data_IF_714620335411
#
_entry.id   IF_714620335411
#
_cell.length_a   1.000
_cell.length_b   1.000
_cell.length_c   1.000
_cell.angle_alpha   90.00
_cell.angle_beta   90.00
_cell.angle_gamma   90.00
#
_symmetry.space_group_name_H-M   'P 1'
#
loop_
_entity.id
_entity.type
_entity.pdbx_description
1 polymer ?
#
# COMPACT_ATOMS: atom_id res chain seq x y z
N UNK A 1 -14.24 -20.68 27.32
CA UNK A 1 -14.40 -22.03 25.81
C UNK A 1 -13.68 -21.61 24.68
N UNK A 2 -13.09 -22.89 24.63
CA UNK A 2 -12.59 -22.27 23.17
C UNK A 2 -13.28 -23.33 22.11
N UNK A 3 -13.32 -22.42 21.24
CA UNK A 3 -14.24 -22.60 19.96
C UNK A 3 -12.84 -23.41 18.84
N UNK A 4 -13.33 -24.40 17.92
CA UNK A 4 -12.55 -24.52 16.64
C UNK A 4 -13.26 -24.57 15.61
N UNK A 5 -12.58 -23.70 14.82
CA UNK A 5 -12.95 -23.70 13.43
C UNK A 5 -12.14 -24.55 12.15
N UNK A 6 -12.46 -24.56 11.27
CA UNK A 6 -11.77 -25.04 10.10
C UNK A 6 -10.73 -24.07 9.95
N UNK A 7 -9.15 -24.77 8.99
CA UNK A 7 -8.51 -23.63 8.74
C UNK A 7 -8.72 -22.68 7.25
N UNK A 8 -9.98 -23.87 6.77
CA UNK A 8 -10.38 -23.02 5.52
C UNK A 8 -11.36 -21.63 6.13
N UNK A 9 -12.47 -22.54 7.01
CA UNK A 9 -13.52 -20.95 7.16
C UNK A 9 -12.60 -19.88 8.15
N UNK A 10 -10.98 -20.00 8.51
CA UNK A 10 -10.43 -18.96 9.19
C UNK A 10 -10.03 -18.27 8.12
N UNK A 11 -9.17 -18.71 6.93
CA UNK A 11 -9.02 -18.27 5.93
C UNK A 11 -10.05 -17.64 5.04
N UNK A 12 -11.01 -17.92 4.77
CA UNK A 12 -11.72 -17.17 4.44
C UNK A 12 -12.65 -15.71 5.08
N UNK A 13 -12.34 -15.72 6.69
CA UNK A 13 -12.89 -14.65 7.53
C UNK A 13 -11.33 -13.75 7.55
N UNK A 14 -10.60 -13.99 7.63
CA UNK A 14 -9.29 -13.48 8.07
C UNK A 14 -7.68 -13.17 7.35
N UNK A 15 -8.04 -14.06 5.93
CA UNK A 15 -7.11 -14.66 5.19
C UNK A 15 -6.38 -15.79 5.69
N UNK A 16 -5.06 -16.21 4.88
CA UNK A 16 -4.63 -16.95 4.92
C UNK A 16 -3.70 -17.15 6.38
N UNK A 17 -2.95 -17.96 6.79
CA UNK A 17 -2.46 -17.94 7.89
C UNK A 17 -0.95 -18.90 8.04
N UNK A 18 -0.33 -18.86 8.93
CA UNK A 18 1.21 -19.40 8.86
C UNK A 18 1.41 -20.53 8.36
N UNK A 19 1.89 -21.25 7.59
CA UNK A 19 1.75 -22.55 6.72
C UNK A 19 0.95 -22.36 5.80
N UNK A 20 0.07 -21.77 5.66
CA UNK A 20 -0.72 -21.51 4.60
C UNK A 20 0.13 -21.76 3.02
N UNK A 21 -0.97 -21.95 1.92
CA UNK A 21 -0.18 -21.90 0.73
C UNK A 21 -1.06 -21.13 -0.45
N UNK A 22 -0.15 -20.17 -0.74
CA UNK A 22 -1.02 -19.54 -1.62
C UNK A 22 -0.27 -19.25 -3.06
N UNK A 23 -1.49 -19.25 -3.79
CA UNK A 23 -1.00 -19.30 -5.30
C UNK A 23 -0.77 -18.14 -5.69
N UNK A 24 0.30 -17.57 -6.15
CA UNK A 24 0.50 -16.36 -7.32
C UNK A 24 -0.47 -16.21 -8.25
N UNK A 25 -2.06 -15.41 -8.31
CA UNK A 25 -2.66 -15.01 -9.25
C UNK A 25 -2.47 -16.52 -10.76
N UNK A 26 -2.23 -16.45 -12.05
CA UNK A 26 -2.62 -17.30 -12.72
C UNK A 26 -0.97 -18.41 -13.00
N UNK A 27 -0.53 -18.58 -12.20
CA UNK A 27 1.04 -18.92 -12.16
C UNK A 27 1.03 -20.28 -11.36
N UNK A 28 2.09 -21.14 -11.64
CA UNK A 28 2.26 -22.14 -10.88
C UNK A 28 3.01 -21.79 -9.81
N UNK A 29 3.18 -20.81 -9.26
CA UNK A 29 3.67 -20.28 -8.14
C UNK A 29 3.33 -20.69 -7.04
N UNK A 30 3.65 -20.75 -5.52
CA UNK A 30 2.64 -20.67 -4.76
C UNK A 30 4.00 -20.29 -3.70
N UNK A 31 2.94 -19.20 -2.55
CA UNK A 31 4.23 -18.44 -2.13
C UNK A 31 3.38 -19.09 -0.76
N UNK A 32 4.45 -19.46 0.94
CA UNK A 32 3.97 -19.98 1.88
C UNK A 32 3.89 -18.97 2.60
N UNK A 33 2.98 -18.72 3.85
CA UNK A 33 2.95 -17.70 5.15
C UNK A 33 3.72 -18.37 5.88
N UNK A 34 4.64 -17.49 6.10
CA UNK A 34 6.22 -17.54 7.36
C UNK A 34 5.53 -17.25 8.53
N UNK A 35 4.76 -16.56 8.79
CA UNK A 35 4.67 -15.33 9.74
C UNK A 35 3.23 -15.28 10.07
N UNK A 36 2.37 -15.16 11.35
CA UNK A 36 1.22 -14.08 11.38
C UNK A 36 1.16 -13.61 12.90
N UNK A 37 1.20 -11.89 12.22
CA UNK A 37 1.41 -11.19 13.19
C UNK A 37 -0.09 -11.19 14.24
N UNK A 38 -0.93 -11.49 13.69
CA UNK A 38 -1.97 -10.84 14.35
C UNK A 38 -2.39 -12.59 15.62
N UNK A 39 -3.14 -11.95 16.04
CA UNK A 39 -3.52 -13.50 17.93
C UNK A 39 -4.20 -13.74 17.02
N UNK A 40 -4.51 -15.48 17.08
CA UNK A 40 -5.64 -16.06 16.80
C UNK A 40 -7.31 -15.53 18.01
N UNK A 41 -8.60 -15.40 17.47
CA UNK A 41 -9.17 -14.86 17.99
C UNK A 41 -9.38 -13.60 18.72
N UNK A 42 -8.76 -12.40 18.14
CA UNK A 42 -8.47 -11.11 18.44
C UNK A 42 -8.30 -10.48 17.20
N UNK A 43 -8.55 -10.85 15.94
CA UNK A 43 -8.28 -10.66 14.52
C UNK A 43 -9.61 -9.55 14.18
N UNK A 44 -9.02 -8.43 14.13
CA UNK A 44 -10.09 -6.69 13.72
C UNK A 44 -10.70 -7.35 12.40
N UNK A 45 -11.62 -7.40 12.32
CA UNK A 45 -12.54 -6.97 10.75
C UNK A 45 -13.68 -5.82 10.73
N UNK A 46 -13.63 -5.06 9.73
CA UNK A 46 -14.79 -4.06 9.71
C UNK A 46 -16.23 -4.98 8.68
N UNK A 47 -16.77 -4.39 9.33
CA UNK A 47 -18.29 -4.75 8.47
C UNK A 47 -19.63 -4.61 9.85
N UNK A 48 -20.99 -4.97 9.16
CA UNK A 48 -22.00 -5.27 10.16
C UNK A 48 -22.01 -6.42 11.17
N UNK A 49 -21.91 -5.72 12.52
CA UNK A 49 -21.76 -7.04 12.97
C UNK A 49 -20.71 -7.56 13.19
N UNK A 50 -19.39 -6.71 13.14
CA UNK A 50 -18.23 -7.15 13.03
C UNK A 50 -17.50 -6.79 14.33
N UNK A 51 -16.05 -6.91 14.46
CA UNK A 51 -15.49 -6.28 15.82
C UNK A 51 -14.90 -5.13 15.71
N UNK A 52 -14.68 -4.62 14.68
CA UNK A 52 -13.90 -3.10 14.43
C UNK A 52 -15.37 -2.45 14.94
N UNK A 53 -15.78 -2.02 16.69
CA UNK A 53 -16.98 -1.13 16.78
C UNK A 53 -16.32 0.07 17.94
N UNK A 54 -17.13 0.81 18.20
CA UNK A 54 -16.58 1.32 19.88
C UNK A 54 -16.97 0.67 20.61
N UNK A 55 -15.61 0.98 21.27
CA UNK A 55 -15.35 -0.26 22.71
C UNK A 55 -15.35 -1.37 22.79
N UNK A 56 -14.91 -1.93 21.05
CA UNK A 56 -14.28 -3.18 20.72
C UNK A 56 -12.92 -3.59 20.17
N UNK A 57 -13.24 -3.64 18.96
CA UNK A 57 -11.94 -3.35 18.35
C UNK A 57 -11.37 -1.58 18.19
N UNK A 58 -12.15 -0.85 18.02
CA UNK A 58 -11.91 0.60 18.00
C UNK A 58 -12.02 1.17 19.10
N UNK A 59 -11.32 1.61 19.56
CA UNK A 59 -10.64 2.83 20.69
C UNK A 59 -11.85 4.11 20.34
N UNK A 60 -11.46 4.80 21.63
CA UNK A 60 -12.01 6.37 22.03
C UNK A 60 -10.32 6.96 21.43
N UNK A 61 -9.51 6.72 21.60
CA UNK A 61 -8.21 7.55 20.85
C UNK A 61 -8.56 8.25 19.85
N UNK A 62 -7.89 9.45 19.88
CA UNK A 62 -8.36 10.45 19.01
C UNK A 62 -6.77 10.03 17.88
N UNK A 63 -6.99 10.77 16.67
CA UNK A 63 -5.62 10.76 16.03
C UNK A 63 -4.28 11.57 16.51
N UNK A 64 -4.87 12.60 17.26
CA UNK A 64 -4.14 13.15 18.09
C UNK A 64 -2.98 12.71 19.23
N UNK A 65 -3.76 12.13 19.73
CA UNK A 65 -3.87 11.51 20.67
C UNK A 65 -3.29 9.39 20.08
N UNK A 66 -2.77 9.56 18.90
CA UNK A 66 -2.13 8.15 18.55
C UNK A 66 -2.72 7.29 17.60
N UNK A 67 -4.31 7.80 17.50
CA UNK A 67 -4.72 6.59 16.22
C UNK A 67 -4.28 7.08 14.66
N UNK A 68 -4.39 5.76 14.10
CA UNK A 68 -3.69 6.05 12.69
C UNK A 68 -5.10 6.60 11.55
N UNK A 69 -4.58 7.15 10.53
CA UNK A 69 -5.26 7.48 9.85
C UNK A 69 -6.40 6.51 8.74
N UNK A 70 -5.49 5.54 8.31
CA UNK A 70 -6.31 4.49 7.63
C UNK A 70 -5.10 2.93 8.11
N UNK A 71 -6.06 2.46 8.18
CA UNK A 71 -5.63 1.03 8.86
C UNK A 71 -5.80 -0.11 7.54
N UNK A 72 -4.97 -0.93 6.72
CA UNK A 72 -5.21 -2.24 5.84
C UNK A 72 -5.49 -3.41 7.04
N UNK A 73 -6.46 -4.19 7.41
CA UNK A 73 -6.67 -5.12 8.40
C UNK A 73 -6.26 -6.41 7.45
N UNK A 74 -5.52 -7.91 8.30
CA UNK A 74 -5.07 -8.89 8.18
C UNK A 74 -4.82 -9.08 6.22
N UNK A 75 -3.74 -8.66 6.38
CA UNK A 75 -2.91 -8.62 4.83
C UNK A 75 -1.82 -9.22 4.51
N UNK A 76 -1.55 -10.11 3.27
CA UNK A 76 -0.95 -10.82 3.30
C UNK A 76 0.05 -10.18 2.69
N UNK A 77 1.31 -9.90 3.34
CA UNK A 77 2.78 -9.05 3.19
C UNK A 77 3.67 -9.32 2.51
N UNK A 78 3.89 -9.13 1.01
CA UNK A 78 5.20 -9.85 0.71
C UNK A 78 6.28 -8.82 0.90
N UNK A 79 7.14 -8.88 1.29
CA UNK A 79 8.74 -7.82 1.32
C UNK A 79 9.80 -8.60 1.54
N UNK A 80 10.92 -7.97 1.70
CA UNK A 80 12.64 -8.11 2.00
C UNK A 80 12.40 -8.66 3.33
N UNK A 81 11.45 -8.54 4.41
CA UNK A 81 11.60 -9.59 5.63
C UNK A 81 10.85 -10.61 5.70
N UNK A 82 10.14 -11.16 4.49
CA UNK A 82 9.52 -12.48 4.16
C UNK A 82 8.01 -12.19 3.97
N UNK A 83 7.09 -13.21 3.71
CA UNK A 83 5.77 -14.00 3.88
C UNK A 83 5.04 -13.44 5.08
N UNK A 84 3.85 -12.84 5.66
CA UNK A 84 3.81 -12.81 6.44
C UNK A 84 2.38 -12.15 6.56
N UNK A 85 1.24 -12.39 7.64
CA UNK A 85 -0.07 -11.40 7.65
C UNK A 85 0.37 -10.65 9.00
N UNK A 86 -0.19 -9.58 8.54
CA UNK A 86 -0.45 -8.20 9.60
C UNK A 86 -1.43 -6.82 9.21
N UNK A 87 -1.54 -6.38 9.71
CA UNK A 87 -2.31 -5.11 9.71
C UNK A 87 -1.27 -4.34 9.02
N UNK A 88 -1.63 -2.70 8.12
CA UNK A 88 -0.68 -1.62 8.04
C UNK A 88 -1.42 -0.88 8.45
N UNK A 89 -0.85 0.33 9.36
CA UNK A 89 -1.28 1.51 9.38
C UNK A 89 -0.36 2.78 8.96
N UNK A 90 -1.53 3.48 8.32
CA UNK A 90 -0.66 4.81 7.66
C UNK A 90 -1.23 5.71 8.25
N UNK A 91 -0.33 6.40 8.22
CA UNK A 91 -0.51 8.28 9.18
C UNK A 91 0.17 9.28 8.28
N UNK A 92 -0.74 10.23 8.12
CA UNK A 92 0.16 11.44 7.25
C UNK A 92 0.86 10.80 6.23
N UNK A 93 -0.08 10.08 5.35
CA UNK A 93 0.55 9.47 4.23
C UNK A 93 1.40 7.99 4.11
N UNK A 94 2.30 7.91 5.29
CA UNK A 94 3.12 7.25 5.76
C UNK A 94 2.81 5.70 6.30
N UNK A 95 3.36 4.37 5.62
CA UNK A 95 3.36 3.74 6.80
C UNK A 95 3.79 3.79 8.05
N UNK A 96 3.44 4.05 9.00
CA UNK A 96 3.52 4.33 10.33
C UNK A 96 4.23 2.83 11.04
N UNK A 97 3.77 1.84 10.65
CA UNK A 97 3.43 0.55 11.40
C UNK A 97 2.67 -0.14 11.01
N UNK A 98 3.71 -1.80 10.93
CA UNK A 98 3.09 -3.18 10.42
C UNK A 98 3.21 -4.00 11.87
N UNK A 99 1.52 -4.98 12.00
CA UNK A 99 1.76 -5.19 12.87
C UNK A 99 0.33 -5.92 13.48
N UNK A 100 0.12 -5.44 14.68
CA UNK A 100 -1.30 -6.16 14.85
C UNK A 100 -2.12 -4.42 15.27
N UNK A 101 -3.07 -4.24 14.72
CA UNK A 101 -4.34 -3.45 14.79
C UNK A 101 -5.26 -3.72 15.97
N UNK A 102 -5.81 -2.32 15.97
CA UNK A 102 -7.10 -2.91 17.79
C UNK A 102 -7.01 -1.69 18.84
N UNK A 103 -7.74 -2.14 19.64
CA UNK A 103 -8.15 -0.94 20.91
C UNK A 103 -7.61 -1.62 22.07
N UNK A 104 -6.48 -1.18 22.32
CA UNK A 104 -5.28 -0.91 23.58
C UNK A 104 -6.57 -1.14 24.89
N UNK A 105 -7.33 -0.98 25.17
CA UNK A 105 -8.33 -1.12 25.92
C UNK A 105 -8.90 -2.53 25.87
N UNK A 106 -9.21 -2.93 25.33
CA UNK A 106 -9.56 -4.44 24.92
C UNK A 106 -8.78 -5.37 24.95
N UNK A 107 -7.36 -5.37 24.21
CA UNK A 107 -6.92 -6.20 23.48
C UNK A 107 -5.25 -5.48 23.89
N UNK A 108 -4.53 -6.90 24.00
CA UNK A 108 -3.39 -6.52 24.71
C UNK A 108 -2.50 -6.52 23.09
N UNK A 109 -1.32 -5.67 23.41
CA UNK A 109 -0.06 -5.54 22.54
C UNK A 109 -0.59 -5.21 21.12
N UNK A 110 -1.05 -4.06 21.02
CA UNK A 110 -1.68 -3.39 20.25
C UNK A 110 -0.71 -2.30 19.49
N UNK A 111 -0.14 -2.52 18.42
CA UNK A 111 0.77 -1.81 17.61
C UNK A 111 0.23 -0.82 16.77
N UNK A 112 -1.29 -0.68 16.35
CA UNK A 112 -1.77 0.15 15.77
C UNK A 112 -3.39 0.10 15.97
N UNK A 113 -3.20 1.29 16.69
CA UNK A 113 -4.18 2.14 17.26
C UNK A 113 -5.78 2.48 16.13
N UNK A 114 -6.84 1.85 16.61
CA UNK A 114 -8.13 1.91 15.72
C UNK A 114 -8.69 3.11 16.25
N UNK A 115 -9.02 3.91 15.94
CA UNK A 115 -9.77 5.30 16.58
C UNK A 115 -11.46 5.46 15.85
N UNK A 116 -11.82 6.48 16.25
CA UNK A 116 -12.86 6.88 15.55
C UNK A 116 -13.03 7.45 13.67
N UNK A 117 -11.88 7.74 13.80
CA UNK A 117 -11.64 8.53 12.51
C UNK A 117 -10.50 7.70 11.43
N UNK A 118 -10.72 6.65 12.06
CA UNK A 118 -9.63 5.30 11.43
C UNK A 118 -10.55 5.02 10.26
N UNK A 119 -10.01 5.04 8.55
CA UNK A 119 -10.06 4.37 7.54
C UNK A 119 -10.17 2.89 7.53
N UNK A 120 -11.31 2.22 7.13
CA UNK A 120 -10.64 0.28 7.44
C UNK A 120 -10.86 0.45 5.79
N UNK A 121 -9.40 -0.86 5.34
CA UNK A 121 -9.59 -1.19 4.50
C UNK A 121 -9.31 -2.97 4.71
N UNK A 122 -10.33 -3.31 4.28
CA UNK A 122 -10.34 -4.48 4.19
C UNK A 122 -9.29 -5.26 3.55
N UNK A 123 -8.05 -5.84 3.69
CA UNK A 123 -6.97 -6.64 3.48
C UNK A 123 -6.85 -8.24 3.11
N UNK A 124 -7.88 -8.89 3.59
CA UNK A 124 -8.01 -10.55 3.99
C UNK A 124 -8.12 -10.80 2.30
N UNK A 125 -7.78 -11.78 2.09
CA UNK A 125 -7.39 -12.72 0.92
C UNK A 125 -6.68 -11.51 -0.29
N UNK A 126 -6.04 -10.55 0.11
CA UNK A 126 -5.23 -9.75 -0.78
C UNK A 126 -4.24 -9.78 -0.61
N UNK A 127 -2.55 -10.01 -1.95
CA UNK A 127 -1.52 -9.85 -1.08
C UNK A 127 -0.91 -8.30 -1.55
N UNK A 128 -0.26 -7.42 -0.41
CA UNK A 128 0.31 -6.54 -0.66
C UNK A 128 1.50 -6.42 -0.60
N UNK A 129 2.30 -5.72 -1.78
CA UNK A 129 4.16 -5.85 -1.69
C UNK A 129 4.18 -4.27 -1.86
N UNK A 130 5.19 -3.88 -2.06
CA UNK A 130 5.97 -2.70 -2.02
C UNK A 130 5.59 -2.37 -3.75
N UNK A 131 4.93 -0.68 -4.63
CA UNK A 131 4.30 -0.49 -5.27
C UNK A 131 5.68 -0.51 -6.53
N UNK A 132 5.62 -0.86 -7.53
CA UNK A 132 6.95 -0.88 -8.48
C UNK A 132 6.89 1.15 -8.55
N UNK A 133 8.44 0.98 -9.21
CA UNK A 133 9.18 2.25 -9.47
C UNK A 133 9.55 1.80 -11.19
N UNK A 134 9.29 2.48 -11.61
CA UNK A 134 9.84 2.57 -13.03
C UNK A 134 10.63 3.71 -13.51
N UNK A 135 11.70 3.43 -13.56
CA UNK A 135 12.89 4.33 -13.85
C UNK A 135 13.50 4.93 -15.22
N UNK A 136 12.55 4.17 -16.34
CA UNK A 136 12.70 4.77 -17.93
C UNK A 136 11.43 5.01 -18.41
N UNK A 137 11.00 6.42 -18.04
CA UNK A 137 10.13 6.79 -18.60
C UNK A 137 9.95 7.75 -19.42
N UNK A 138 9.26 7.49 -20.71
CA UNK A 138 8.59 8.52 -21.55
C UNK A 138 7.26 9.13 -21.61
N UNK A 139 7.24 10.31 -20.73
CA UNK A 139 6.25 10.87 -20.75
C UNK A 139 5.23 11.40 -21.69
N UNK A 140 4.85 10.64 -22.59
CA UNK A 140 3.80 10.76 -23.96
C UNK A 140 2.51 11.10 -23.76
N UNK A 141 1.89 10.09 -23.16
CA UNK A 141 0.29 10.23 -22.88
C UNK A 141 0.04 9.66 -21.39
N UNK A 142 -1.01 10.30 -20.93
CA UNK A 142 -1.31 10.69 -19.69
C UNK A 142 -2.02 9.19 -19.20
N UNK A 143 -2.64 8.68 -20.50
CA UNK A 143 -3.10 7.35 -20.42
C UNK A 143 -2.23 6.30 -19.53
N UNK A 144 -0.79 6.62 -19.84
CA UNK A 144 0.03 5.55 -19.26
C UNK A 144 0.17 5.68 -17.92
N UNK A 145 -0.19 6.57 -17.37
CA UNK A 145 0.11 6.58 -16.10
C UNK A 145 -1.20 5.76 -15.24
N UNK A 146 -1.98 5.73 -15.69
CA UNK A 146 -3.37 5.02 -14.88
C UNK A 146 -3.16 3.60 -15.36
N UNK A 147 -2.67 3.42 -16.36
CA UNK A 147 -2.32 1.98 -16.92
C UNK A 147 -1.36 1.48 -15.93
N UNK A 148 -0.10 2.73 -15.67
CA UNK A 148 1.11 1.55 -14.30
C UNK A 148 0.51 1.60 -13.36
N UNK A 149 -0.38 2.58 -12.85
CA UNK A 149 -1.02 2.18 -11.37
C UNK A 149 -1.83 1.05 -11.45
N UNK A 150 -2.70 1.03 -12.49
CA UNK A 150 -2.89 -0.63 -12.63
C UNK A 150 -2.25 -2.03 -12.57
N UNK A 151 -1.18 -1.51 -13.18
CA UNK A 151 -0.42 -2.95 -13.06
C UNK A 151 1.05 -2.57 -11.55
N UNK A 152 0.28 -2.23 -10.87
CA UNK A 152 0.98 -2.29 -9.25
C UNK A 152 2.10 -1.00 -9.19
N UNK A 153 2.58 -0.22 -10.56
CA UNK A 153 3.26 0.51 -10.03
C UNK A 153 3.29 1.68 -9.21
N UNK A 154 3.46 2.79 -8.68
CA UNK A 154 3.69 3.56 -7.65
C UNK A 154 4.61 5.22 -7.89
N UNK A 155 5.75 4.61 -8.68
CA UNK A 155 6.51 5.98 -8.72
C UNK A 155 7.05 5.65 -10.14
N UNK A 156 6.85 6.84 -11.37
CA UNK A 156 7.17 6.86 -12.59
C UNK A 156 8.47 8.03 -12.35
N UNK A 157 9.64 7.52 -12.96
CA UNK A 157 10.93 8.47 -13.20
C UNK A 157 11.13 8.75 -14.37
N UNK A 158 11.26 9.68 -15.42
CA UNK A 158 11.72 9.65 -16.37
C UNK A 158 11.54 11.42 -16.89
N UNK A 159 11.56 11.26 -18.46
CA UNK A 159 11.14 12.84 -18.98
C UNK A 159 10.53 12.48 -19.98
N UNK A 160 10.21 13.53 -20.82
CA UNK A 160 9.56 13.77 -21.82
C UNK A 160 8.62 15.44 -21.93
N UNK A 161 7.59 15.57 -22.59
CA UNK A 161 7.24 17.27 -22.59
C UNK A 161 5.43 16.54 -22.47
N UNK A 162 4.66 15.75 -22.93
CA UNK A 162 3.83 15.19 -22.73
C UNK A 162 3.54 15.23 -24.54
N UNK A 163 1.98 14.90 -24.44
CA UNK A 163 1.62 14.55 -25.87
C UNK A 163 2.00 15.74 -27.30
N UNK A 164 1.97 16.73 -26.75
CA UNK A 164 2.85 18.07 -27.37
C UNK A 164 3.58 18.06 -28.42
N UNK A 165 4.88 17.28 -27.66
CA UNK A 165 6.28 17.33 -28.25
C UNK A 165 6.40 15.62 -28.37
N UNK A 166 5.78 14.59 -27.57
CA UNK A 166 6.22 13.50 -27.31
C UNK A 166 7.21 12.77 -27.73
N UNK A 167 7.57 13.16 -29.28
CA UNK A 167 8.65 12.54 -30.12
C UNK A 167 10.19 13.32 -29.76
N UNK A 168 10.15 14.71 -29.41
CA UNK A 168 11.29 15.12 -28.93
C UNK A 168 11.96 15.35 -28.04
N UNK A 169 11.24 14.83 -26.98
CA UNK A 169 12.31 14.33 -25.78
C UNK A 169 12.09 12.67 -25.19
N UNK A 170 13.50 12.21 -24.58
CA UNK A 170 13.48 11.25 -24.56
C UNK A 170 12.93 10.63 -23.01
N UNK A 171 13.70 10.26 -22.08
CA UNK A 171 13.75 9.86 -20.56
C UNK A 171 13.92 11.26 -19.92
N UNK A 172 14.24 12.26 -20.62
CA UNK A 172 14.70 13.57 -20.14
C UNK A 172 13.58 15.11 -20.59
N UNK A 173 13.57 15.99 -19.55
CA UNK A 173 12.30 16.77 -20.08
C UNK A 173 14.01 18.41 -20.18
N UNK A 174 13.46 19.28 -21.14
CA UNK A 174 14.19 19.66 -21.94
C UNK A 174 14.22 21.35 -20.93
N UNK A 175 14.82 21.77 -20.28
CA UNK A 175 14.84 23.01 -19.95
C UNK A 175 13.66 22.97 -18.90
N UNK A 176 14.31 24.76 -18.05
CA UNK A 176 13.69 24.55 -16.46
C UNK A 176 12.18 24.96 -16.54
N UNK A 177 11.54 25.03 -18.38
CA UNK A 177 10.40 25.87 -18.42
C UNK A 177 9.46 24.55 -18.84
N UNK A 178 9.92 23.49 -19.62
CA UNK A 178 9.27 22.23 -20.18
C UNK A 178 9.32 21.61 -18.30
N UNK A 179 10.14 21.31 -17.81
CA UNK A 179 10.05 20.71 -16.43
C UNK A 179 8.95 21.62 -15.33
N UNK A 180 8.98 22.78 -15.36
CA UNK A 180 7.80 23.63 -14.39
C UNK A 180 6.65 23.42 -15.02
N UNK A 181 6.55 22.69 -16.48
CA UNK A 181 5.05 22.33 -17.02
C UNK A 181 4.44 20.89 -16.56
N UNK A 182 5.67 20.14 -16.54
CA UNK A 182 5.90 18.79 -16.44
C UNK A 182 5.39 18.85 -14.99
N UNK A 183 5.68 19.40 -13.53
CA UNK A 183 5.62 19.25 -12.53
C UNK A 183 4.03 19.99 -12.49
N UNK A 184 3.65 20.93 -12.86
CA UNK A 184 2.66 21.25 -12.69
C UNK A 184 1.05 20.49 -13.44
N UNK A 185 1.58 19.63 -14.58
CA UNK A 185 0.63 18.69 -15.10
C UNK A 185 0.33 17.49 -14.07
N UNK A 186 1.91 17.04 -13.20
CA UNK A 186 1.89 16.00 -12.22
C UNK A 186 0.51 16.22 -11.24
N UNK A 187 -0.06 17.19 -10.86
CA UNK A 187 -1.23 17.44 -9.81
C UNK A 187 -1.86 16.72 -9.87
N UNK A 188 -2.41 16.50 -11.37
CA UNK A 188 -3.63 15.65 -11.55
C UNK A 188 -4.22 14.36 -11.64
N UNK A 189 -2.60 13.84 -10.86
CA UNK A 189 -2.62 11.85 -11.15
C UNK A 189 -1.98 11.76 -9.68
N UNK A 190 -2.75 10.59 -9.10
CA UNK A 190 -2.74 9.80 -7.98
C UNK A 190 -1.10 8.99 -8.18
N UNK A 191 -0.17 8.96 -8.30
CA UNK A 191 0.81 8.45 -8.67
C UNK A 191 2.30 9.57 -8.15
N UNK A 192 3.43 9.16 -7.09
CA UNK A 192 4.26 9.51 -7.69
C UNK A 192 5.29 9.87 -9.29
N UNK A 193 5.38 10.99 -9.42
CA UNK A 193 5.39 11.09 -10.67
C UNK A 193 7.25 12.05 -10.42
N UNK A 194 8.49 11.40 -11.30
CA UNK A 194 9.57 12.47 -11.33
C UNK A 194 10.30 12.62 -12.58
N UNK A 195 10.53 14.03 -12.47
CA UNK A 195 11.20 14.36 -13.86
C UNK A 195 12.27 14.80 -14.08
N UNK A 196 13.48 13.59 -14.87
CA UNK A 196 14.84 14.05 -14.92
C UNK A 196 14.92 15.01 -16.38
N UNK A 197 15.86 16.35 -15.81
CA UNK A 197 16.01 17.37 -16.79
C UNK A 197 17.11 16.67 -17.58
N UNK A 198 17.09 17.26 -18.97
CA UNK A 198 18.20 17.32 -19.82
C UNK A 198 19.12 18.05 -19.44
N UNK A 199 20.24 17.33 -18.98
CA UNK A 199 21.70 18.18 -18.84
C UNK A 199 22.11 18.80 -20.05
N UNK A 200 22.37 19.99 -20.17
CA UNK A 200 23.15 20.46 -21.02
C UNK A 200 24.48 19.92 -20.72
N UNK A 201 25.03 19.00 -22.17
CA UNK A 201 26.75 18.96 -21.47
C UNK A 201 27.23 20.23 -22.04
N UNK A 202 27.09 21.05 -21.03
CA UNK A 202 28.59 22.25 -21.74
C UNK A 202 29.84 21.75 -21.09
N UNK A 203 30.10 21.17 -22.16
CA UNK A 203 31.65 20.83 -21.77
C UNK A 203 32.22 22.00 -22.40
N UNK A 204 32.14 23.09 -21.66
CA UNK A 204 32.31 24.48 -22.23
C UNK A 204 33.43 24.34 -20.85
N UNK A 205 34.59 23.66 -21.03
CA UNK A 205 35.62 24.19 -20.76
C UNK A 205 36.76 25.09 -21.16
#
# INVERSE_FOLDING_TARGET
MSSKITRSSYSEMFGPTTGDKVRLADTDLFIEVENDLTVYGEEVKFGGGKVIRDGMGQSQVTRIDGAVDTVITNALIVDVNGIFKADIGIKDGIIEKIGKSGNPDTQPKIDIIIGPGTEIIAGEGKIITAGGFDSHIHYICPQQIDDALHSGLTTMLGGGTGPAHGTLATTCTPGSWHIGKMIQSADAFSMNLAFAGKGLSLIHI
#
